data_IF_903639434912
#
_entry.id   IF_903639434912
#
_cell.length_a   1.000
_cell.length_b   1.000
_cell.length_c   1.000
_cell.angle_alpha   90.00
_cell.angle_beta   90.00
_cell.angle_gamma   90.00
#
_symmetry.space_group_name_H-M   'P 1'
#
loop_
_entity.id
_entity.type
_entity.pdbx_description
1 polymer ?
#
# COMPACT_ATOMS: atom_id res chain seq x y z
N UNK A 1 -27.14 -11.56 15.03
CA UNK A 1 -25.42 -11.61 14.86
C UNK A 1 -25.60 -11.11 13.03
N UNK A 2 -25.19 -9.99 12.92
CA UNK A 2 -24.74 -9.22 11.41
C UNK A 2 -24.14 -10.11 10.69
N UNK A 3 -24.10 -9.83 9.08
CA UNK A 3 -23.47 -10.15 8.18
C UNK A 3 -21.84 -9.90 8.27
N UNK A 4 -20.81 -10.50 8.34
CA UNK A 4 -19.31 -10.34 8.41
C UNK A 4 -19.16 -9.16 6.63
N UNK A 5 -18.87 -7.70 6.41
CA UNK A 5 -18.84 -7.09 5.50
C UNK A 5 -17.29 -6.14 5.82
N UNK A 6 -17.26 -5.59 4.56
CA UNK A 6 -16.53 -4.75 4.49
C UNK A 6 -16.92 -3.16 4.50
N UNK A 7 -16.61 -2.14 5.30
CA UNK A 7 -17.47 -0.73 5.67
C UNK A 7 -16.43 0.04 4.77
N UNK A 8 -15.09 0.32 4.76
CA UNK A 8 -14.44 1.21 4.39
C UNK A 8 -12.65 0.66 4.20
N UNK A 9 -11.68 1.38 3.20
CA UNK A 9 -10.67 1.28 2.99
C UNK A 9 -10.13 2.20 2.70
N UNK A 10 -8.56 1.48 3.08
CA UNK A 10 -7.60 3.02 1.98
C UNK A 10 -6.44 2.63 2.68
N UNK A 11 -5.54 3.75 1.68
CA UNK A 11 -5.62 4.02 0.98
C UNK A 11 -5.44 3.45 -0.64
N UNK A 12 -6.52 3.96 -1.65
CA UNK A 12 -7.05 3.32 -2.70
C UNK A 12 -5.71 2.92 -3.81
N UNK A 13 -4.57 3.99 -3.59
CA UNK A 13 -3.31 3.79 -4.51
C UNK A 13 -2.22 4.01 -3.65
N UNK A 14 -1.02 3.42 -4.35
CA UNK A 14 0.13 3.70 -3.72
C UNK A 14 1.50 3.26 -4.71
N UNK A 15 2.97 3.33 -4.31
CA UNK A 15 3.82 3.02 -5.24
C UNK A 15 4.28 1.61 -5.67
N UNK A 16 4.40 1.40 -6.66
CA UNK A 16 4.61 0.25 -7.47
C UNK A 16 5.80 -1.19 -6.68
N UNK A 17 6.10 0.24 -6.15
CA UNK A 17 7.30 -1.12 -4.98
C UNK A 17 6.67 -1.53 -3.78
N UNK A 18 5.50 -1.01 -3.70
CA UNK A 18 4.58 -1.38 -2.36
C UNK A 18 4.98 -0.55 -0.94
N UNK A 19 4.63 -1.20 0.21
CA UNK A 19 4.97 -0.63 1.59
C UNK A 19 4.12 0.05 2.13
N UNK A 20 3.14 0.27 1.20
CA UNK A 20 1.91 1.40 2.02
C UNK A 20 0.98 0.80 2.65
N UNK A 21 0.86 1.12 3.96
CA UNK A 21 -0.19 0.91 4.65
C UNK A 21 -1.30 1.21 4.41
N UNK A 22 -2.30 -0.51 4.16
CA UNK A 22 -3.72 -0.01 4.03
C UNK A 22 -4.18 -0.41 5.29
N UNK A 23 -5.48 0.32 5.34
CA UNK A 23 -6.32 -0.10 6.22
C UNK A 23 -7.77 -0.40 5.83
N UNK A 24 -8.62 -1.06 6.59
CA UNK A 24 -9.60 -2.05 6.06
C UNK A 24 -10.51 -2.06 7.20
N UNK A 25 -12.00 -1.25 7.82
CA UNK A 25 -12.69 -1.28 8.61
C UNK A 25 -13.71 -2.42 8.20
N UNK A 26 -14.10 -3.40 9.01
CA UNK A 26 -14.86 -4.51 8.90
C UNK A 26 -16.08 -4.37 9.93
N UNK A 27 -16.93 -4.70 9.46
CA UNK A 27 -18.43 -4.96 10.02
C UNK A 27 -18.73 -6.39 10.62
N UNK A 28 -19.59 -6.48 11.85
CA UNK A 28 -19.90 -7.98 12.28
C UNK A 28 -18.44 -8.65 13.21
N UNK A 29 -18.94 -9.34 13.78
CA UNK A 29 -17.74 -10.41 14.48
C UNK A 29 -16.66 -11.03 13.63
N UNK A 30 -15.59 -10.73 13.63
CA UNK A 30 -14.61 -11.21 12.82
C UNK A 30 -13.42 -12.06 13.98
N UNK A 31 -13.47 -13.48 13.16
CA UNK A 31 -11.98 -13.94 13.53
C UNK A 31 -11.06 -13.59 12.95
N UNK A 32 -9.91 -13.51 13.18
CA UNK A 32 -8.45 -13.20 12.72
C UNK A 32 -7.99 -14.60 11.81
N UNK A 33 -8.27 -15.28 12.67
CA UNK A 33 -7.56 -17.20 11.45
C UNK A 33 -8.28 -16.88 10.15
N UNK A 34 -9.88 -16.70 10.37
CA UNK A 34 -10.96 -16.82 9.00
C UNK A 34 -10.75 -16.05 8.20
N UNK A 35 -10.02 -14.99 8.21
CA UNK A 35 -10.02 -13.80 7.80
C UNK A 35 -8.66 -14.31 6.77
N UNK A 36 -9.09 -14.04 5.21
CA UNK A 36 -6.84 -13.59 4.31
C UNK A 36 -8.07 -12.56 3.50
N UNK A 37 -6.66 -11.63 3.45
CA UNK A 37 -6.76 -10.79 1.92
C UNK A 37 -5.64 -11.37 1.09
N UNK A 38 -5.41 -11.01 -0.03
CA UNK A 38 -4.62 -10.77 -1.35
C UNK A 38 -4.79 -9.88 -2.22
N UNK A 39 -3.98 -9.55 -2.65
CA UNK A 39 -4.01 -8.67 -3.88
C UNK A 39 -4.17 -9.58 -5.52
N UNK A 40 -4.88 -9.28 -6.04
CA UNK A 40 -4.84 -9.93 -7.65
C UNK A 40 -4.95 -9.22 -8.85
N UNK A 41 -4.63 -9.26 -9.88
CA UNK A 41 -4.63 -9.18 -10.98
C UNK A 41 -5.09 -10.15 -12.08
N UNK A 42 -6.07 -10.51 -12.41
CA UNK A 42 -6.53 -11.04 -13.66
C UNK A 42 -6.11 -10.99 -14.78
N UNK A 43 -5.49 -9.85 -15.72
CA UNK A 43 -5.18 -10.21 -16.97
C UNK A 43 -4.01 -10.64 -16.87
N UNK A 44 -2.70 -11.02 -15.61
CA UNK A 44 -1.77 -10.94 -15.89
C UNK A 44 -1.73 -12.00 -14.99
N UNK A 45 -3.00 -12.64 -13.98
CA UNK A 45 -3.11 -13.82 -13.05
C UNK A 45 -1.88 -13.73 -11.94
N UNK A 46 -1.32 -12.44 -11.74
CA UNK A 46 -0.51 -12.14 -10.64
C UNK A 46 -1.41 -12.27 -9.39
N UNK A 47 -0.79 -13.12 -8.37
CA UNK A 47 -1.84 -12.82 -6.99
C UNK A 47 -0.50 -12.86 -5.93
N UNK A 48 -1.03 -12.23 -4.68
CA UNK A 48 -0.07 -11.96 -3.04
C UNK A 48 -0.87 -11.76 -2.45
N UNK A 49 -0.78 -13.33 -1.58
CA UNK A 49 -1.24 -12.96 -0.41
C UNK A 49 -0.87 -11.74 0.72
N UNK A 50 -1.42 -11.81 1.88
CA UNK A 50 -0.86 -10.46 2.71
C UNK A 50 -1.13 -11.16 4.27
N UNK A 51 0.26 -10.92 4.96
CA UNK A 51 -0.02 -10.78 6.26
C UNK A 51 -0.91 -9.58 6.67
N UNK A 52 -1.33 -9.61 8.13
CA UNK A 52 -2.26 -8.49 8.41
C UNK A 52 -1.95 -8.34 10.13
N UNK A 53 -2.12 -7.11 10.60
CA UNK A 53 -2.50 -6.76 11.82
C UNK A 53 -3.63 -6.59 12.04
N UNK A 54 -4.32 -6.67 13.29
CA UNK A 54 -6.01 -6.62 13.62
C UNK A 54 -5.75 -5.95 15.17
N UNK A 55 -6.81 -4.79 14.73
CA UNK A 55 -7.12 -4.07 16.11
C UNK A 55 -8.51 -4.12 16.03
N UNK A 56 -9.65 -4.36 16.85
CA UNK A 56 -10.93 -4.75 16.97
C UNK A 56 -11.80 -5.09 15.64
N UNK A 57 -12.55 -4.29 14.84
CA UNK A 57 -12.70 -4.44 13.52
C UNK A 57 -11.62 -3.95 12.94
N UNK A 58 -10.56 -2.80 13.03
CA UNK A 58 -9.88 -2.08 12.17
C UNK A 58 -8.87 -3.65 11.55
N UNK A 59 -8.06 -3.80 10.17
CA UNK A 59 -7.10 -4.20 9.89
C UNK A 59 -6.23 -3.32 9.02
N UNK A 60 -5.19 -4.01 9.26
CA UNK A 60 -3.57 -3.03 8.92
C UNK A 60 -2.90 -4.08 8.08
N UNK A 61 -2.54 -3.87 6.81
CA UNK A 61 -1.31 -4.73 5.98
C UNK A 61 -0.71 -3.70 5.07
N UNK A 62 0.30 -3.96 4.85
CA UNK A 62 1.30 -3.89 3.58
C UNK A 62 0.85 -3.74 2.39
N UNK A 63 0.55 -2.92 1.15
CA UNK A 63 0.82 -3.38 -0.13
C UNK A 63 1.81 -4.06 -0.68
N UNK A 64 1.68 -5.36 -1.30
CA UNK A 64 2.57 -5.80 -1.86
C UNK A 64 3.32 -5.24 -3.14
N UNK A 65 4.52 -5.73 -3.27
CA UNK A 65 5.75 -4.79 -4.27
C UNK A 65 4.80 -5.63 -5.64
N UNK A 66 4.60 -4.62 -6.98
CA UNK A 66 4.15 -5.11 -8.38
C UNK A 66 5.69 -4.96 -9.18
N UNK A 67 6.39 -6.00 -9.27
CA UNK A 67 7.52 -6.09 -10.00
C UNK A 67 7.10 -5.99 -11.93
N UNK A 68 5.48 -6.02 -12.06
CA UNK A 68 5.23 -6.23 -13.45
C UNK A 68 5.53 -4.72 -14.05
N UNK A 69 5.39 -4.21 -15.61
CA UNK A 69 4.94 -2.98 -15.98
C UNK A 69 4.26 -2.04 -15.34
N UNK A 70 4.28 -1.24 -14.64
CA UNK A 70 3.20 -0.74 -13.58
C UNK A 70 2.98 0.91 -13.94
N UNK A 71 2.82 1.02 -14.99
CA UNK A 71 1.85 2.93 -15.28
C UNK A 71 0.64 2.37 -15.05
N UNK A 72 -0.02 3.38 -13.71
CA UNK A 72 -0.94 2.94 -13.65
C UNK A 72 -2.06 1.71 -13.55
N UNK A 73 -1.54 0.58 -12.71
CA UNK A 73 -2.16 -0.74 -12.82
C UNK A 73 -3.26 -0.81 -11.86
N UNK A 74 -4.17 -0.76 -12.07
CA UNK A 74 -5.50 -1.64 -11.29
C UNK A 74 -5.09 -2.81 -11.10
N UNK A 75 -5.06 -3.19 -9.78
CA UNK A 75 -5.13 -4.35 -9.30
C UNK A 75 -6.53 -4.38 -8.11
N UNK A 76 -6.93 -6.18 -7.34
CA UNK A 76 -7.96 -6.52 -6.98
C UNK A 76 -7.21 -6.58 -5.30
N UNK A 77 -7.66 -6.32 -4.56
CA UNK A 77 -7.99 -6.87 -3.13
C UNK A 77 -9.39 -7.59 -2.83
N UNK A 78 -8.87 -9.00 -2.72
CA UNK A 78 -9.84 -10.12 -2.47
C UNK A 78 -9.94 -10.14 -1.54
N UNK A 79 -10.65 -9.87 -0.21
CA UNK A 79 -11.17 -10.05 0.93
C UNK A 79 -12.04 -11.05 1.23
N UNK A 80 -11.37 -12.79 1.81
CA UNK A 80 -12.28 -13.77 2.22
C UNK A 80 -12.75 -14.11 3.47
N UNK A 81 -13.66 -14.40 4.23
CA UNK A 81 -13.80 -14.83 5.14
C UNK A 81 -14.64 -16.34 5.73
N UNK A 82 -14.01 -17.43 6.52
CA UNK A 82 -14.14 -18.48 6.19
C UNK A 82 -14.53 -19.10 4.77
N UNK A 83 -13.40 -19.02 4.02
CA UNK A 83 -13.24 -19.29 2.80
C UNK A 83 -14.04 -18.75 1.56
N UNK A 84 -15.38 -18.00 1.83
CA UNK A 84 -16.12 -17.03 0.75
C UNK A 84 -16.17 -16.12 0.72
N UNK A 85 -16.01 -15.52 -0.12
CA UNK A 85 -15.19 -13.98 -1.18
C UNK A 85 -16.59 -12.86 -0.14
N UNK A 86 -15.96 -11.87 0.67
CA UNK A 86 -16.97 -11.58 1.28
C UNK A 86 -16.71 -10.04 0.41
N UNK A 87 -16.06 -9.56 0.07
CA UNK A 87 -15.96 -8.17 -0.63
C UNK A 87 -14.35 -8.43 -1.94
N UNK A 88 -14.39 -7.44 -2.39
CA UNK A 88 -13.26 -7.19 -3.54
C UNK A 88 -13.05 -6.01 -4.57
N UNK A 89 -12.68 -4.98 -3.43
CA UNK A 89 -11.93 -3.81 -3.68
C UNK A 89 -11.04 -3.52 -4.56
N UNK A 90 -10.46 -2.59 -5.34
CA UNK A 90 -9.65 -2.24 -6.24
C UNK A 90 -8.36 -1.23 -5.58
N UNK A 91 -7.33 -1.29 -6.25
CA UNK A 91 -5.91 -1.21 -5.21
C UNK A 91 -5.19 -0.16 -7.11
N UNK A 92 -4.68 0.89 -6.97
CA UNK A 92 -4.11 1.27 -8.03
C UNK A 92 -2.88 1.47 -7.84
N UNK A 93 -1.87 1.15 -8.41
CA UNK A 93 -0.24 0.98 -8.36
C UNK A 93 0.16 2.26 -9.33
N UNK A 94 0.63 3.05 -9.28
CA UNK A 94 1.06 4.09 -9.55
C UNK A 94 2.31 4.57 -9.35
N UNK A 95 3.67 4.08 -11.20
CA UNK A 95 4.66 4.31 -10.77
C UNK A 95 5.33 5.61 -10.91
N UNK A 96 4.84 6.92 -11.19
CA UNK A 96 4.93 8.38 -10.80
C UNK A 96 5.38 8.54 -9.04
N UNK A 97 4.24 8.04 -8.32
CA UNK A 97 4.96 7.78 -6.88
C UNK A 97 6.37 6.84 -6.64
N UNK A 98 6.86 6.20 -7.35
CA UNK A 98 7.98 5.32 -7.25
C UNK A 98 9.20 6.62 -7.58
N UNK A 99 9.29 7.64 -8.48
CA UNK A 99 10.13 8.59 -9.22
C UNK A 99 9.94 9.41 -8.34
N UNK A 100 9.05 10.16 -8.16
CA UNK A 100 8.87 11.00 -7.01
C UNK A 100 9.80 10.78 -5.57
N UNK A 101 9.27 9.66 -4.82
CA UNK A 101 9.98 9.95 -3.68
C UNK A 101 11.23 9.15 -3.62
N UNK A 102 11.89 8.43 -5.02
CA UNK A 102 13.03 8.24 -5.24
C UNK A 102 13.76 9.75 -5.40
N UNK A 103 13.37 10.68 -6.20
CA UNK A 103 13.78 12.00 -6.18
C UNK A 103 13.89 12.85 -4.75
N UNK A 104 12.63 12.57 -4.09
CA UNK A 104 12.75 12.96 -2.43
C UNK A 104 13.87 12.52 -1.67
N UNK A 105 14.31 11.30 -2.08
CA UNK A 105 15.10 10.42 -1.21
C UNK A 105 16.98 11.03 -1.81
N UNK A 106 17.26 11.35 -2.86
CA UNK A 106 18.52 11.92 -3.25
C UNK A 106 18.40 13.36 -3.51
N UNK A 107 17.36 13.89 -2.52
CA UNK A 107 17.49 15.76 -2.12
C UNK A 107 18.09 15.71 -0.95
N UNK A 108 18.20 14.66 -0.32
CA UNK A 108 18.56 14.33 1.26
C UNK A 108 20.20 14.27 1.04
N UNK A 109 20.81 13.53 0.12
CA UNK A 109 21.85 13.74 -0.40
C UNK A 109 23.26 14.56 -0.23
N UNK A 110 22.27 15.71 -0.81
CA UNK A 110 23.02 16.86 -1.59
C UNK A 110 22.99 17.95 -0.05
N UNK A 111 23.01 17.37 0.82
CA UNK A 111 23.34 18.54 2.09
C UNK A 111 23.80 18.66 2.94
N UNK A 112 25.35 17.95 2.40
CA UNK A 112 26.79 18.05 3.30
C UNK A 112 27.83 18.78 2.66
N UNK A 113 28.39 19.75 3.67
CA UNK A 113 29.76 20.63 3.24
C UNK A 113 29.99 21.52 1.50
N UNK A 114 29.40 22.56 1.68
CA UNK A 114 29.57 23.98 1.55
C UNK A 114 29.98 25.29 2.53
N UNK A 115 30.43 24.84 3.64
CA UNK A 115 30.95 26.13 4.46
C UNK A 115 31.46 26.97 2.95
N UNK A 116 30.07 28.26 3.73
CA UNK A 116 30.66 29.61 2.83
C UNK A 116 32.03 30.14 3.97
N UNK A 117 33.28 30.06 3.20
CA UNK A 117 33.78 30.83 3.70
C UNK A 117 33.56 32.53 3.28
N UNK A 118 32.98 32.93 4.44
CA UNK A 118 32.83 34.87 4.17
C UNK A 118 34.30 35.82 3.94
N UNK A 119 35.35 35.01 4.18
CA UNK A 119 36.60 36.38 4.25
C UNK A 119 36.88 36.81 2.94
N UNK A 120 36.32 36.84 1.98
CA UNK A 120 36.26 37.60 0.71
C UNK A 120 35.33 38.55 0.36
N UNK A 121 35.17 39.30 1.23
CA UNK A 121 33.98 40.47 0.55
C UNK A 121 34.58 42.06 1.78
N UNK A 122 35.69 41.79 1.65
CA UNK A 122 36.21 43.93 1.86
C UNK A 122 37.40 43.95 1.40
N UNK A 123 37.22 44.59 -0.10
CA UNK A 123 38.34 45.39 -0.33
C UNK A 123 37.20 46.30 -1.47
#
# INVERSE_FOLDING_TARGET
>A
YGAVEVDTYGPKWGKCNGGETIFMLLKGRVLKPELSIKFMQENTGWTQSVTFTKNGNCVYFKAPAYHQFCSNTKVDIVVTYQKEEIDRCSYTYDQTLDVLFAQMNLGEEEGSDTKYDLSNLAM
#
